data_IF_088333851601
#
_entry.id   IF_088333851601
#
_cell.length_a   1.000
_cell.length_b   1.000
_cell.length_c   1.000
_cell.angle_alpha   90.00
_cell.angle_beta   90.00
_cell.angle_gamma   90.00
#
_symmetry.space_group_name_H-M   'P 1'
#
loop_
_entity.id
_entity.type
_entity.pdbx_description
1 polymer ?
#
# COMPACT_ATOMS: atom_id res chain seq x y z
N UNK A 1 7.99 3.65 -12.60
CA UNK A 1 8.49 4.69 -11.60
C UNK A 1 7.94 5.98 -11.96
N UNK A 2 8.33 6.79 -10.37
CA UNK A 2 8.31 8.63 -10.31
C UNK A 2 9.46 8.55 -10.94
N UNK A 3 9.27 9.88 -11.41
CA UNK A 3 10.75 10.92 -11.93
C UNK A 3 11.16 11.27 -11.11
N UNK A 4 12.73 11.40 -11.11
CA UNK A 4 13.63 11.98 -10.27
C UNK A 4 12.95 13.38 -9.27
N UNK A 5 12.93 14.04 -8.51
CA UNK A 5 12.31 14.98 -7.92
C UNK A 5 10.60 14.83 -7.65
N UNK A 6 10.03 13.88 -7.79
CA UNK A 6 8.25 13.66 -7.93
C UNK A 6 8.30 12.43 -6.74
N UNK A 7 7.86 13.18 -5.70
CA UNK A 7 7.09 12.18 -4.33
C UNK A 7 5.32 11.89 -5.28
N UNK A 8 5.21 10.69 -5.08
CA UNK A 8 4.03 10.31 -5.48
C UNK A 8 3.06 10.45 -4.32
N UNK A 9 2.00 10.78 -4.60
CA UNK A 9 0.67 10.58 -3.91
C UNK A 9 0.25 9.18 -3.74
N UNK A 10 -0.93 8.92 -2.65
CA UNK A 10 -1.75 7.81 -2.54
C UNK A 10 -3.01 8.39 -3.79
N UNK A 11 -2.89 9.44 -3.37
CA UNK A 11 -4.51 9.39 -4.82
C UNK A 11 -4.23 9.33 -6.04
N UNK A 12 -2.52 10.16 -6.41
CA UNK A 12 -1.66 9.58 -7.89
C UNK A 12 -1.64 8.03 -7.92
N UNK A 13 -1.31 7.11 -6.98
CA UNK A 13 -0.91 6.07 -7.12
C UNK A 13 -2.63 5.08 -7.40
N UNK A 14 -3.59 5.09 -6.84
CA UNK A 14 -4.65 4.87 -6.69
C UNK A 14 -5.35 4.71 -8.17
N UNK A 15 -5.06 6.39 -8.77
CA UNK A 15 -5.47 6.59 -9.89
C UNK A 15 -4.87 5.94 -11.44
N UNK A 16 -3.59 5.35 -11.13
CA UNK A 16 -2.89 4.88 -11.92
C UNK A 16 -3.43 3.11 -11.65
N UNK A 17 -3.97 2.76 -10.98
CA UNK A 17 -4.51 1.28 -10.94
C UNK A 17 -5.87 1.51 -11.56
N UNK A 18 -6.56 2.62 -11.29
CA UNK A 18 -7.84 2.31 -11.94
C UNK A 18 -8.20 2.43 -13.35
N UNK A 19 -6.70 2.95 -13.97
CA UNK A 19 -6.60 3.13 -15.64
C UNK A 19 -6.11 1.29 -15.92
N UNK A 20 -5.42 1.07 -14.94
CA UNK A 20 -4.80 -0.23 -15.71
C UNK A 20 -5.20 -1.47 -15.07
N UNK A 21 -6.33 -1.51 -13.90
CA UNK A 21 -6.98 -2.48 -13.24
C UNK A 21 -8.62 -2.22 -13.52
N UNK A 22 -9.21 -3.82 -13.72
CA UNK A 22 -10.70 -3.87 -13.47
C UNK A 22 -11.56 -2.98 -11.87
N UNK A 23 -12.47 -2.23 -12.54
CA UNK A 23 -12.42 -1.51 -11.03
C UNK A 23 -12.97 -2.32 -9.62
N UNK A 24 -12.90 -3.57 -9.48
CA UNK A 24 -13.40 -4.49 -8.56
C UNK A 24 -11.91 -4.85 -7.64
N UNK A 25 -10.89 -4.29 -8.68
CA UNK A 25 -9.50 -4.78 -8.40
C UNK A 25 -8.35 -3.70 -7.74
N UNK A 26 -9.32 -2.34 -7.92
CA UNK A 26 -8.85 -0.85 -7.51
C UNK A 26 -8.58 -1.14 -6.16
N UNK A 27 -7.76 -1.16 -5.13
CA UNK A 27 -7.28 -0.93 -3.62
C UNK A 27 -8.30 0.40 -3.34
N UNK A 28 -9.22 -0.03 -2.14
CA UNK A 28 -10.22 1.08 -1.59
C UNK A 28 -9.57 1.88 -0.70
N UNK A 29 -8.39 1.23 -0.16
CA UNK A 29 -7.53 1.98 1.02
C UNK A 29 -6.16 1.91 0.52
N UNK A 30 -5.37 2.94 0.74
CA UNK A 30 -4.20 3.13 0.53
C UNK A 30 -3.34 3.45 1.95
N UNK A 31 -2.33 2.98 2.68
CA UNK A 31 -1.52 3.53 3.85
C UNK A 31 0.00 3.38 3.30
N UNK A 32 0.62 4.47 4.21
CA UNK A 32 2.09 4.83 3.83
C UNK A 32 2.59 4.10 4.73
N UNK A 33 3.49 3.44 5.46
CA UNK A 33 4.31 2.83 6.21
C UNK A 33 5.67 3.08 5.89
N UNK A 34 6.24 3.47 6.84
CA UNK A 34 7.85 3.28 6.58
C UNK A 34 8.75 2.28 6.66
N UNK A 35 8.23 1.21 7.17
CA UNK A 35 8.90 -0.41 6.74
C UNK A 35 7.43 -1.13 6.75
N UNK A 36 7.48 -2.04 6.48
CA UNK A 36 6.61 -3.58 6.33
C UNK A 36 7.02 -4.45 7.60
N UNK A 37 5.96 -4.69 8.18
CA UNK A 37 6.68 -6.01 9.26
C UNK A 37 6.77 -6.92 8.48
N UNK A 38 8.17 -7.79 8.96
CA UNK A 38 8.26 -9.03 8.43
C UNK A 38 8.90 -10.02 9.57
N UNK A 39 8.58 -10.93 8.96
CA UNK A 39 8.96 -12.41 9.91
C UNK A 39 10.25 -12.43 10.08
N UNK A 40 10.76 -13.31 10.95
CA UNK A 40 12.26 -13.94 10.51
C UNK A 40 12.85 -14.49 9.43
N UNK A 41 12.11 -14.78 8.63
CA UNK A 41 12.15 -15.42 7.50
C UNK A 41 12.48 -13.99 6.63
N UNK A 42 12.43 -13.20 7.13
CA UNK A 42 12.62 -11.86 5.73
C UNK A 42 11.40 -11.93 4.65
N UNK A 43 10.08 -12.48 5.05
CA UNK A 43 8.52 -12.63 4.59
C UNK A 43 7.71 -11.36 5.26
N UNK A 44 7.34 -10.56 4.26
CA UNK A 44 6.35 -10.27 4.87
C UNK A 44 5.36 -10.66 5.49
N UNK A 45 4.99 -10.05 7.27
CA UNK A 45 4.15 -10.74 8.18
C UNK A 45 2.75 -10.02 7.65
N UNK A 46 2.04 -10.52 6.87
CA UNK A 46 0.52 -10.67 6.59
C UNK A 46 -0.21 -10.49 7.37
N UNK A 47 -0.03 -11.27 8.96
CA UNK A 47 -0.76 -11.74 9.29
C UNK A 47 -1.14 -10.44 10.91
N UNK A 48 0.44 -9.76 10.86
CA UNK A 48 0.52 -8.46 11.79
C UNK A 48 -0.06 -7.29 10.86
N UNK A 49 0.60 -7.24 9.42
CA UNK A 49 -0.29 -6.24 9.13
C UNK A 49 -1.53 -5.73 9.01
N UNK A 50 -2.60 -6.92 8.87
CA UNK A 50 -3.75 -7.21 9.17
C UNK A 50 -4.72 -6.59 10.17
N UNK A 51 -3.47 -7.08 11.15
CA UNK A 51 -3.96 -6.17 12.71
C UNK A 51 -3.45 -5.55 13.00
N UNK A 52 -2.46 -4.33 12.43
CA UNK A 52 -2.07 -3.57 12.60
C UNK A 52 -3.65 -2.45 11.72
N UNK A 53 -3.50 -2.38 10.76
CA UNK A 53 -4.52 -2.32 9.65
C UNK A 53 -6.41 -2.09 10.27
N UNK A 54 -6.50 -3.50 11.18
CA UNK A 54 -8.04 -3.61 11.89
C UNK A 54 -7.55 -2.77 13.12
N UNK A 55 -6.61 -2.11 13.76
CA UNK A 55 -6.59 -1.05 14.84
C UNK A 55 -6.26 0.44 14.76
N UNK A 56 -6.96 0.78 13.30
CA UNK A 56 -6.49 1.97 12.60
C UNK A 56 -5.68 2.38 12.45
N UNK A 57 -4.06 1.57 12.15
CA UNK A 57 -2.80 2.52 11.79
C UNK A 57 -3.46 3.23 10.48
N UNK A 58 -3.50 4.14 10.28
CA UNK A 58 -3.58 5.23 8.70
C UNK A 58 -2.42 5.89 8.48
#
# INVERSE_FOLDING_TARGET
>A
MPRPGQTPTLAAVQECARKKLAGYKVPRRLVIVDELPMLASGKVDKKRLRADLAKGMD
#
